data_IF_537624340127
#
_entry.id   IF_537624340127
#
_cell.length_a   1.000
_cell.length_b   1.000
_cell.length_c   1.000
_cell.angle_alpha   90.00
_cell.angle_beta   90.00
_cell.angle_gamma   90.00
#
_symmetry.space_group_name_H-M   'P 1'
#
loop_
_entity.id
_entity.type
_entity.pdbx_description
1 polymer ?
#
# COMPACT_ATOMS: atom_id res chain seq x y z
N UNK A 1 18.01 -4.95 4.00
CA UNK A 1 16.87 -4.78 3.24
C UNK A 1 15.80 -5.48 3.62
N UNK A 2 14.78 -4.73 4.21
CA UNK A 2 13.59 -5.85 4.77
C UNK A 2 12.99 -6.49 3.56
N UNK A 3 12.66 -7.67 3.18
CA UNK A 3 12.63 -8.16 2.26
C UNK A 3 11.15 -8.47 2.52
N UNK A 4 10.15 -7.80 2.73
CA UNK A 4 8.82 -7.41 2.78
C UNK A 4 8.12 -8.76 1.08
N UNK A 5 8.95 -8.94 0.49
CA UNK A 5 8.40 -9.26 -0.55
C UNK A 5 8.39 -11.11 -0.82
N UNK A 6 9.49 -11.45 0.53
CA UNK A 6 9.15 -12.70 1.34
C UNK A 6 8.14 -12.99 2.44
N UNK A 7 7.11 -11.47 2.65
CA UNK A 7 6.27 -12.20 3.68
C UNK A 7 4.97 -13.18 2.90
N UNK A 8 4.55 -14.35 4.27
CA UNK A 8 4.01 -15.34 3.88
C UNK A 8 2.37 -15.33 3.10
N UNK A 9 1.92 -13.49 3.51
CA UNK A 9 0.75 -12.80 2.96
C UNK A 9 0.96 -12.43 1.60
N UNK A 10 2.02 -12.57 1.26
CA UNK A 10 2.17 -12.23 -0.22
C UNK A 10 2.10 -13.20 -1.55
N UNK A 11 2.54 -14.58 -1.09
CA UNK A 11 2.83 -15.31 -1.64
C UNK A 11 1.03 -16.34 -2.12
N UNK A 12 0.10 -15.68 -1.78
CA UNK A 12 -1.27 -15.88 -2.05
C UNK A 12 -1.41 -14.66 -2.81
N UNK A 13 -0.93 -13.59 -2.94
CA UNK A 13 -1.79 -12.56 -4.12
C UNK A 13 -1.16 -12.55 -5.43
N UNK A 14 -1.73 -12.06 -6.28
CA UNK A 14 -2.24 -12.58 -7.78
C UNK A 14 -0.31 -11.86 -8.04
N UNK A 15 -0.21 -12.51 -9.27
CA UNK A 15 1.37 -11.88 -9.55
C UNK A 15 1.20 -10.04 -9.64
N UNK A 16 -0.10 -9.69 -10.31
CA UNK A 16 -0.14 -8.61 -10.73
C UNK A 16 -0.57 -7.46 -9.45
N UNK A 17 -1.01 -8.22 -8.24
CA UNK A 17 -1.20 -7.39 -6.83
C UNK A 17 0.13 -7.20 -6.26
N UNK A 18 1.46 -8.57 -6.41
CA UNK A 18 2.27 -8.34 -6.08
C UNK A 18 3.31 -7.27 -6.40
N UNK A 19 3.04 -7.00 -7.95
CA UNK A 19 4.19 -5.71 -8.69
C UNK A 19 3.55 -3.94 -8.18
N UNK A 20 2.33 -4.46 -8.36
CA UNK A 20 1.43 -3.33 -7.62
C UNK A 20 1.90 -2.93 -6.59
N UNK A 21 1.91 -3.87 -5.29
CA UNK A 21 2.68 -3.23 -4.18
C UNK A 21 4.00 -3.53 -4.06
N UNK A 22 5.22 -3.94 -4.65
CA UNK A 22 6.54 -3.57 -5.32
C UNK A 22 6.43 -2.06 -6.06
N UNK A 23 5.38 -1.34 -6.92
CA UNK A 23 5.31 -0.44 -7.07
C UNK A 23 5.01 0.89 -6.02
N UNK A 24 4.38 0.26 -5.58
CA UNK A 24 3.83 1.37 -4.27
C UNK A 24 5.12 1.26 -3.29
N UNK A 25 5.61 0.03 -2.51
CA UNK A 25 6.52 -0.20 -1.85
C UNK A 25 7.33 1.05 -2.23
N UNK A 26 8.11 1.05 -3.36
CA UNK A 26 9.21 1.71 -4.05
C UNK A 26 8.73 3.32 -4.45
N UNK A 27 7.55 3.46 -4.48
CA UNK A 27 7.38 4.84 -4.89
C UNK A 27 7.06 5.78 -3.70
N UNK A 28 6.67 4.83 -2.55
CA UNK A 28 6.38 5.39 -1.24
C UNK A 28 7.49 5.52 -0.14
N UNK A 29 9.11 4.47 -0.43
CA UNK A 29 9.86 4.54 0.08
C UNK A 29 10.45 5.91 -0.04
N UNK A 30 10.11 6.54 1.13
CA UNK A 30 11.05 8.42 1.11
C UNK A 30 10.27 8.85 0.75
N UNK A 31 9.11 9.02 0.62
CA UNK A 31 8.25 10.08 0.16
C UNK A 31 7.45 10.12 1.80
N UNK A 32 7.22 11.60 1.46
CA UNK A 32 6.23 11.91 3.00
C UNK A 32 4.43 11.65 2.62
N UNK A 33 3.89 11.30 3.77
CA UNK A 33 2.43 10.63 3.68
C UNK A 33 1.68 11.12 2.78
N UNK A 34 1.27 12.10 2.92
CA UNK A 34 0.59 12.72 1.49
C UNK A 34 1.13 12.69 0.23
N UNK A 35 1.96 12.56 -0.23
CA UNK A 35 2.78 11.87 -1.63
C UNK A 35 2.32 10.48 -1.46
N UNK A 36 2.45 9.78 -0.68
CA UNK A 36 2.42 8.61 -0.61
C UNK A 36 0.83 7.82 -1.13
N UNK A 37 -0.31 9.09 -0.20
CA UNK A 37 -1.28 8.74 -0.49
C UNK A 37 -1.86 8.97 -2.24
N UNK A 38 -1.69 10.15 -2.80
CA UNK A 38 -2.14 9.96 -3.65
C UNK A 38 -1.36 9.47 -5.15
N UNK A 39 0.36 8.50 -4.26
CA UNK A 39 0.46 7.51 -5.30
C UNK A 39 0.32 6.30 -5.04
N UNK A 40 -0.86 5.58 -3.61
CA UNK A 40 -1.74 4.66 -3.49
C UNK A 40 -2.74 4.88 -4.50
N UNK A 41 -3.54 5.75 -4.41
CA UNK A 41 -5.03 6.11 -5.19
C UNK A 41 -4.38 5.98 -6.39
N UNK A 42 -3.28 6.25 -6.95
CA UNK A 42 -3.00 5.97 -8.33
C UNK A 42 -2.85 4.89 -8.95
N UNK A 43 -2.28 4.07 -8.20
CA UNK A 43 -2.27 2.56 -7.84
C UNK A 43 -2.79 1.52 -7.95
N UNK A 44 -4.10 1.82 -6.84
CA UNK A 44 -5.67 1.56 -6.38
C UNK A 44 -6.65 1.46 -7.94
N UNK A 45 -6.39 2.91 -8.70
CA UNK A 45 -7.54 2.79 -9.69
C UNK A 45 -6.50 2.11 -10.68
N UNK A 46 -5.43 2.24 -10.77
CA UNK A 46 -4.60 1.37 -12.32
C UNK A 46 -4.60 0.33 -11.82
N UNK A 47 -4.68 -0.59 -10.50
CA UNK A 47 -5.48 -1.52 -10.44
C UNK A 47 -6.91 -2.38 -10.79
N UNK A 48 -7.55 -1.35 -10.12
CA UNK A 48 -9.00 -1.55 -10.55
C UNK A 48 -9.38 -1.68 -12.23
N UNK A 49 -8.54 -0.98 -12.72
CA UNK A 49 -8.44 -0.94 -14.63
C UNK A 49 -7.88 -2.47 -15.00
N UNK A 50 -7.21 -3.30 -14.23
CA UNK A 50 -6.80 -4.47 -14.20
C UNK A 50 -7.71 -5.62 -13.50
N UNK A 51 -9.12 -5.21 -13.55
CA UNK A 51 -9.59 -6.24 -12.37
C UNK A 51 -8.95 -6.83 -11.17
N UNK A 52 -8.45 -5.88 -10.25
CA UNK A 52 -7.74 -6.30 -9.26
C UNK A 52 -8.07 -5.28 -8.19
N UNK A 53 -9.24 -5.86 -7.33
CA UNK A 53 -8.94 -5.22 -6.17
C UNK A 53 -8.01 -5.47 -5.01
N UNK A 54 -7.65 -4.56 -4.44
CA UNK A 54 -6.82 -4.74 -3.06
C UNK A 54 -8.25 -4.54 -1.76
N UNK A 55 -7.98 -5.29 -1.37
CA UNK A 55 -8.64 -5.69 0.21
C UNK A 55 -8.32 -4.28 1.20
N UNK A 56 -9.28 -3.68 1.98
CA UNK A 56 -8.42 -2.72 3.21
C UNK A 56 -7.64 -3.29 3.91
N UNK A 57 -7.25 -4.90 4.30
CA UNK A 57 -6.92 -5.54 5.08
C UNK A 57 -5.23 -6.14 4.53
N UNK A 58 -5.45 -6.26 3.24
CA UNK A 58 -4.04 -6.52 2.28
C UNK A 58 -3.38 -5.16 2.33
N UNK A 59 -3.93 -3.64 2.25
CA UNK A 59 -2.88 -2.26 2.17
C UNK A 59 -2.71 -2.45 3.48
N UNK A 60 -3.74 -2.29 4.68
CA UNK A 60 -3.05 -2.39 5.88
C UNK A 60 -1.93 -3.35 6.41
N UNK A 61 -1.83 -4.98 5.95
CA UNK A 61 -0.97 -5.46 6.18
C UNK A 61 0.49 -5.09 4.98
N UNK A 62 0.47 -5.22 4.23
CA UNK A 62 1.21 -3.91 3.57
C UNK A 62 2.13 -2.60 3.68
N UNK A 63 1.26 -1.68 4.86
CA UNK A 63 1.40 -0.48 5.19
C UNK A 63 2.14 -0.65 6.91
N UNK A 64 1.91 -2.22 7.07
CA UNK A 64 2.48 -2.49 8.82
C UNK A 64 3.67 -2.82 8.27
N UNK A 65 3.81 -3.54 7.14
CA UNK A 65 5.22 -4.04 6.66
C UNK A 65 5.97 -2.61 6.36
N UNK A 66 5.58 -1.67 5.47
CA UNK A 66 6.30 -1.04 5.21
C UNK A 66 6.61 0.42 6.38
N UNK A 67 5.58 0.09 7.31
CA UNK A 67 5.66 1.06 8.50
C UNK A 67 7.20 0.62 9.73
N UNK A 68 7.35 -0.83 9.40
CA UNK A 68 8.41 -1.72 10.36
C UNK A 68 9.52 -1.02 9.73
N UNK A 69 10.25 -0.41 10.97
CA UNK A 69 11.98 0.29 10.42
C UNK A 69 11.83 1.50 9.95
N UNK A 70 10.81 2.15 10.12
CA UNK A 70 10.78 3.76 9.74
C UNK A 70 10.13 4.69 10.78
N UNK A 71 10.69 5.73 10.96
CA UNK A 71 10.47 6.32 11.91
C UNK A 71 9.77 7.05 12.18
N UNK A 72 9.47 7.69 13.56
CA UNK A 72 7.37 7.50 14.18
C UNK A 72 6.72 8.61 13.30
N UNK A 73 7.18 9.93 12.75
CA UNK A 73 7.10 10.93 11.71
C UNK A 73 6.27 10.24 10.85
N UNK A 74 7.40 9.27 9.93
CA UNK A 74 6.85 8.17 8.25
C UNK A 74 5.78 7.66 8.90
N UNK A 75 5.67 6.95 10.46
CA UNK A 75 4.45 6.11 10.60
C UNK A 75 3.41 6.76 10.88
N UNK A 76 3.15 7.68 11.41
CA UNK A 76 2.34 8.78 11.56
C UNK A 76 1.37 9.07 9.64
N UNK A 77 2.47 9.05 9.27
CA UNK A 77 2.32 9.68 7.68
C UNK A 77 1.65 8.53 7.01
N UNK A 78 1.96 7.41 7.45
CA UNK A 78 1.38 5.95 7.01
C UNK A 78 0.01 5.67 7.51
N UNK A 79 -0.55 5.74 8.63
CA UNK A 79 -1.15 5.19 9.24
C UNK A 79 -2.80 6.86 8.74
N UNK A 80 -2.26 7.73 8.59
CA UNK A 80 -3.04 8.56 7.99
C UNK A 80 -3.44 8.77 6.30
N UNK A 81 -2.47 8.03 5.55
CA UNK A 81 -2.62 7.49 4.45
C UNK A 81 -3.60 6.12 4.00
N UNK A 82 -3.62 4.96 5.47
CA UNK A 82 -4.35 4.21 5.40
C UNK A 82 -5.75 4.42 5.72
N UNK A 83 -5.76 5.34 6.37
CA UNK A 83 -7.43 5.89 6.40
C UNK A 83 -8.09 6.48 5.36
N UNK A 84 -6.87 7.43 4.53
CA UNK A 84 -7.51 7.84 3.15
C UNK A 84 -7.77 6.90 2.40
N UNK A 85 -6.95 5.99 2.03
CA UNK A 85 -7.35 4.52 1.45
C UNK A 85 -8.34 3.78 1.36
N UNK A 86 -8.73 3.39 2.68
CA UNK A 86 -9.52 2.75 3.27
C UNK A 86 -11.44 3.82 3.04
N UNK A 87 -11.15 4.86 3.26
CA UNK A 87 -12.13 5.65 2.79
C UNK A 87 -12.67 5.98 1.54
N UNK A 88 -11.64 5.63 0.21
CA UNK A 88 -11.49 5.64 -1.02
C UNK A 88 -11.96 4.29 -1.90
N UNK A 89 -11.59 2.98 -1.02
CA UNK A 89 -12.05 1.82 -0.93
C UNK A 89 -13.47 2.26 -0.47
N UNK A 90 -13.98 2.41 0.53
CA UNK A 90 -15.49 2.66 1.08
C UNK A 90 -16.33 3.18 0.29
N UNK A 91 -15.84 4.01 0.22
CA UNK A 91 -16.89 5.31 -1.00
C UNK A 91 -17.01 4.77 -2.44
N UNK A 92 -16.25 4.01 -2.94
CA UNK A 92 -16.06 3.68 -4.54
C UNK A 92 -16.85 1.89 -4.21
N UNK A 93 -17.30 1.63 -3.16
CA UNK A 93 -17.59 -0.30 -2.95
C UNK A 93 -19.44 0.12 -3.00
#
# INVERSE_FOLDING_TARGET
>A
MMDWTTHPGMNNLDPLKREIIRTAAKQVQGKSGNQMATVMMALITSARKHNINFSPEEMSLILEILKDGKNPDEQKQIDNMVSMVINVIKENS
#
